data_IF_399175107782
#
_entry.id   IF_399175107782
#
_cell.length_a   1.000
_cell.length_b   1.000
_cell.length_c   1.000
_cell.angle_alpha   90.00
_cell.angle_beta   90.00
_cell.angle_gamma   90.00
#
_symmetry.space_group_name_H-M   'P 1'
#
loop_
_entity.id
_entity.type
_entity.pdbx_description
1 polymer ?
#
# COMPACT_ATOMS: atom_id res chain seq x y z
N UNK A 1 -18.14 -41.24 8.32
CA UNK A 1 -16.76 -41.27 7.20
C UNK A 1 -16.14 -39.93 7.44
N UNK A 2 -16.59 -38.33 6.73
CA UNK A 2 -15.67 -37.30 7.06
C UNK A 2 -15.02 -36.61 8.12
N UNK A 3 -16.29 -37.04 9.10
CA UNK A 3 -16.05 -35.85 10.37
C UNK A 3 -15.13 -37.28 11.07
N UNK A 4 -15.14 -38.68 10.90
CA UNK A 4 -14.14 -39.41 11.74
C UNK A 4 -12.77 -39.50 11.32
N UNK A 5 -12.74 -38.92 9.53
CA UNK A 5 -11.42 -38.82 9.43
C UNK A 5 -11.10 -37.87 10.15
N UNK A 6 -11.25 -36.26 10.10
CA UNK A 6 -10.89 -35.54 11.27
C UNK A 6 -10.33 -35.72 11.86
N UNK A 7 -11.18 -36.41 12.74
CA UNK A 7 -10.82 -36.79 14.31
C UNK A 7 -9.49 -37.61 14.42
N UNK A 8 -9.85 -38.58 13.55
CA UNK A 8 -8.27 -39.38 13.42
C UNK A 8 -6.77 -38.64 13.05
N UNK A 9 -7.02 -37.47 11.74
CA UNK A 9 -5.56 -36.64 11.69
C UNK A 9 -5.43 -35.89 13.03
N UNK A 10 -6.35 -35.15 13.83
CA UNK A 10 -6.21 -34.80 14.73
C UNK A 10 -5.45 -35.00 16.00
N UNK A 11 -5.65 -36.35 16.09
CA UNK A 11 -5.46 -37.01 17.17
C UNK A 11 -3.53 -37.52 16.79
N UNK A 12 -3.34 -37.42 15.61
CA UNK A 12 -2.27 -37.87 15.18
C UNK A 12 -1.33 -36.97 15.33
N UNK A 13 -2.02 -35.42 15.19
CA UNK A 13 -0.92 -34.08 15.32
C UNK A 13 -0.35 -33.90 16.57
N UNK A 14 1.24 -33.90 16.01
CA UNK A 14 1.99 -33.20 17.69
C UNK A 14 1.28 -31.58 17.65
N UNK A 15 1.19 -31.37 18.80
CA UNK A 15 1.32 -29.67 19.34
C UNK A 15 1.66 -28.65 18.81
N UNK A 16 3.40 -28.96 18.34
CA UNK A 16 3.67 -28.19 17.53
C UNK A 16 3.14 -27.83 15.90
N UNK A 17 2.72 -29.32 15.11
CA UNK A 17 1.78 -28.80 13.55
C UNK A 17 0.47 -28.14 13.97
N UNK A 18 -0.31 -28.20 15.18
CA UNK A 18 -1.47 -27.62 15.72
C UNK A 18 -1.21 -26.82 15.60
N UNK A 19 -0.36 -25.83 16.57
CA UNK A 19 0.15 -24.42 16.50
C UNK A 19 0.67 -23.89 15.29
N UNK A 20 1.29 -24.25 14.40
CA UNK A 20 1.39 -24.42 12.44
C UNK A 20 0.36 -24.17 12.06
N UNK A 21 -1.02 -24.84 12.14
CA UNK A 21 -1.58 -25.10 11.18
C UNK A 21 -2.77 -23.97 11.50
N UNK A 22 -2.79 -23.41 12.94
CA UNK A 22 -3.95 -22.76 13.48
C UNK A 22 -3.00 -21.14 13.10
N UNK A 23 -1.45 -20.91 12.87
CA UNK A 23 -0.93 -19.79 12.22
C UNK A 23 -1.23 -20.01 10.79
N UNK A 24 -1.33 -20.65 10.28
CA UNK A 24 -1.60 -20.81 8.77
C UNK A 24 -2.82 -20.38 8.43
N UNK A 25 -3.87 -21.09 9.00
CA UNK A 25 -5.23 -20.57 8.75
C UNK A 25 -5.66 -19.48 8.95
N UNK A 26 -4.83 -18.89 10.31
CA UNK A 26 -5.37 -17.33 10.92
C UNK A 26 -4.48 -16.59 9.33
N UNK A 27 -3.25 -16.80 8.72
CA UNK A 27 -2.93 -16.13 8.31
C UNK A 27 -3.41 -16.24 6.72
N UNK A 28 -4.51 -17.03 6.25
CA UNK A 28 -4.91 -16.88 5.17
C UNK A 28 -6.47 -16.48 5.29
N UNK A 29 -6.88 -16.35 6.43
CA UNK A 29 -8.00 -15.84 6.56
C UNK A 29 -7.89 -14.06 6.54
N UNK A 30 -7.03 -14.22 7.23
CA UNK A 30 -6.31 -12.30 7.27
C UNK A 30 -6.02 -11.70 5.97
N UNK A 31 -4.99 -12.75 4.74
CA UNK A 31 -5.28 -12.55 3.89
C UNK A 31 -6.44 -12.08 2.77
N UNK A 32 -7.40 -13.29 2.70
CA UNK A 32 -8.41 -12.87 2.30
C UNK A 32 -9.28 -12.25 2.42
N UNK A 33 -9.35 -11.11 3.80
CA UNK A 33 -10.12 -10.09 4.35
C UNK A 33 -9.05 -8.95 3.64
N UNK A 34 -8.38 -8.58 3.99
CA UNK A 34 -7.15 -8.10 3.68
C UNK A 34 -7.84 -8.00 1.66
N UNK A 35 -7.74 -9.02 1.08
CA UNK A 35 -7.55 -8.82 -0.36
C UNK A 35 -9.13 -8.38 -0.59
N UNK A 36 -10.42 -8.64 0.10
CA UNK A 36 -11.67 -8.32 0.01
C UNK A 36 -12.05 -6.80 0.20
N UNK A 37 -11.17 -6.35 1.23
CA UNK A 37 -11.54 -4.91 1.90
C UNK A 37 -10.76 -4.21 0.66
N UNK A 38 -9.63 -4.54 0.19
CA UNK A 38 -8.91 -4.03 -0.83
C UNK A 38 -9.88 -4.04 -2.18
N UNK A 39 -10.21 -4.52 -2.24
CA UNK A 39 -11.43 -4.85 -3.90
C UNK A 39 -12.77 -3.48 -3.34
N UNK A 40 -13.12 -3.53 -2.33
CA UNK A 40 -14.36 -3.14 -2.01
C UNK A 40 -13.66 -1.93 -1.63
N UNK A 41 -12.50 -1.32 -1.44
CA UNK A 41 -12.35 0.05 -1.46
C UNK A 41 -12.58 0.42 -2.74
N UNK A 42 -11.45 -0.43 -3.80
CA UNK A 42 -11.28 -0.07 -5.18
C UNK A 42 -13.21 -0.01 -5.87
N UNK A 43 -13.52 -0.88 -5.65
CA UNK A 43 -14.93 -0.29 -6.35
C UNK A 43 -15.62 1.12 -5.61
N UNK A 44 -15.37 1.14 -4.27
CA UNK A 44 -16.40 2.16 -3.68
C UNK A 44 -15.37 3.47 -4.54
N UNK A 45 -14.18 3.70 -5.55
CA UNK A 45 -13.83 4.55 -6.23
C UNK A 45 -12.54 5.12 -5.29
N UNK A 46 -11.91 4.74 -3.79
CA UNK A 46 -11.27 5.22 -2.92
C UNK A 46 -9.79 5.89 -4.01
N UNK A 47 -9.72 7.04 -3.67
CA UNK A 47 -8.52 7.97 -4.14
C UNK A 47 -7.08 6.87 -3.94
N UNK A 48 -6.58 6.84 -4.90
CA UNK A 48 -4.64 5.83 -5.05
C UNK A 48 -3.92 7.25 -3.93
N UNK A 49 -3.03 6.47 -3.40
CA UNK A 49 -2.28 7.16 -2.57
C UNK A 49 -1.35 7.87 -3.60
N UNK A 50 -0.82 9.34 -2.63
CA UNK A 50 0.06 10.25 -3.95
C UNK A 50 1.57 9.87 -4.18
N UNK A 51 1.59 9.75 -4.95
CA UNK A 51 3.20 9.37 -5.73
C UNK A 51 3.93 10.00 -5.32
N UNK A 52 5.23 9.48 -4.68
CA UNK A 52 6.38 9.90 -4.25
C UNK A 52 7.41 10.13 -5.37
N UNK A 53 8.31 11.27 -5.19
CA UNK A 53 9.25 12.07 -6.32
C UNK A 53 9.95 10.56 -7.15
N UNK A 54 9.79 9.90 -6.39
CA UNK A 54 10.86 8.55 -6.88
C UNK A 54 10.07 7.54 -7.73
N UNK A 55 8.69 7.34 -7.43
CA UNK A 55 7.46 6.24 -7.91
C UNK A 55 7.17 7.25 -9.04
N UNK A 56 7.20 8.46 -9.65
CA UNK A 56 6.83 9.36 -10.68
C UNK A 56 8.18 8.89 -10.95
N UNK A 57 9.55 8.42 -10.73
CA UNK A 57 10.65 8.32 -11.55
C UNK A 57 10.81 7.05 -12.28
N UNK A 58 10.16 6.29 -11.20
CA UNK A 58 10.13 4.79 -11.46
C UNK A 58 9.14 4.74 -12.68
N UNK A 59 7.93 5.28 -12.51
CA UNK A 59 6.68 5.20 -14.12
C UNK A 59 7.03 5.52 -14.95
N UNK A 60 8.29 6.49 -15.36
CA UNK A 60 8.94 7.10 -16.07
C UNK A 60 9.89 6.29 -17.08
N UNK A 61 10.55 5.74 -16.03
CA UNK A 61 11.74 4.76 -16.28
C UNK A 61 11.43 3.45 -17.18
N UNK A 62 10.34 3.02 -16.65
CA UNK A 62 9.61 1.47 -16.49
C UNK A 62 8.77 2.32 -17.90
N UNK A 63 8.39 3.01 -18.31
CA UNK A 63 7.73 3.65 -19.79
C UNK A 63 8.65 3.34 -20.89
N UNK A 64 9.61 3.99 -20.80
CA UNK A 64 10.39 3.96 -21.62
C UNK A 64 11.58 2.46 -22.07
N UNK A 65 11.31 1.78 -20.47
CA UNK A 65 12.77 0.64 -20.94
C UNK A 65 11.55 -0.35 -21.43
N UNK A 66 12.71 -0.98 -22.81
CA UNK A 66 12.11 -1.79 -23.40
C UNK A 66 12.72 -3.53 -23.08
N UNK A 67 11.99 -4.72 -22.94
CA UNK A 67 11.60 -5.85 -22.77
C UNK A 67 12.65 -6.10 -21.84
N UNK A 68 12.97 -7.11 -20.75
CA UNK A 68 13.73 -7.35 -19.97
C UNK A 68 13.44 -7.78 -18.34
N UNK A 69 13.55 -8.43 -17.43
CA UNK A 69 13.54 -8.97 -16.21
C UNK A 69 13.12 -7.50 -15.32
N UNK A 70 11.78 -7.46 -14.73
CA UNK A 70 11.71 -5.93 -13.58
C UNK A 70 12.30 -6.05 -12.27
N UNK A 71 13.17 -7.43 -11.73
CA UNK A 71 13.91 -7.38 -11.13
C UNK A 71 15.22 -6.18 -11.59
N UNK A 72 15.71 -6.81 -12.99
CA UNK A 72 17.01 -5.95 -13.07
C UNK A 72 16.71 -4.46 -13.85
N UNK A 73 15.41 -4.17 -14.39
CA UNK A 73 15.19 -2.97 -14.82
C UNK A 73 14.87 -1.98 -12.98
N UNK A 74 14.38 -2.35 -12.22
CA UNK A 74 14.31 -1.84 -10.95
C UNK A 74 15.64 -1.48 -9.94
N UNK A 75 16.46 -2.12 -10.32
CA UNK A 75 18.19 -1.77 -9.75
C UNK A 75 18.79 -0.81 -10.84
N UNK A 76 18.40 -1.00 -12.26
CA UNK A 76 19.30 0.00 -12.60
C UNK A 76 18.55 1.44 -12.39
N UNK A 77 16.92 1.61 -12.41
CA UNK A 77 16.35 2.55 -11.96
C UNK A 77 16.74 3.08 -10.31
N UNK A 78 16.72 2.41 -9.30
CA UNK A 78 17.37 2.79 -8.10
C UNK A 78 18.82 3.61 -8.31
N UNK A 79 19.66 2.82 -9.02
CA UNK A 79 20.98 3.63 -9.53
C UNK A 79 21.07 4.40 -9.97
N UNK A 80 20.27 4.92 -11.48
CA UNK A 80 19.61 6.19 -12.05
C UNK A 80 19.54 7.31 -10.89
N UNK A 81 18.62 7.07 -10.44
CA UNK A 81 18.04 7.77 -9.12
C UNK A 81 18.77 8.67 -8.32
N UNK A 82 19.80 7.75 -7.93
CA UNK A 82 20.65 8.09 -7.22
C UNK A 82 21.55 8.63 -7.32
N UNK A 83 22.31 8.72 -8.68
CA UNK A 83 22.88 9.65 -9.77
C UNK A 83 22.08 11.19 -10.01
N UNK A 84 20.70 11.25 -9.93
CA UNK A 84 19.90 12.58 -10.39
C UNK A 84 20.65 13.32 -9.54
N UNK A 85 21.37 14.70 -10.12
CA UNK A 85 21.08 15.99 -9.71
C UNK A 85 19.84 16.20 -8.59
N UNK A 86 20.57 17.46 -7.96
CA UNK A 86 19.48 18.08 -7.37
C UNK A 86 18.40 19.00 -7.97
N UNK A 87 18.72 19.49 -9.48
CA UNK A 87 17.99 20.10 -10.26
C UNK A 87 17.26 19.02 -10.91
N UNK A 88 17.80 17.73 -11.31
CA UNK A 88 17.06 16.70 -11.90
C UNK A 88 15.65 16.63 -10.94
N UNK A 89 16.21 16.12 -9.35
CA UNK A 89 15.35 15.44 -8.50
C UNK A 89 14.23 16.47 -8.48
N UNK A 90 14.64 17.75 -8.65
CA UNK A 90 13.69 18.48 -8.35
C UNK A 90 12.09 18.69 -9.08
N UNK A 91 12.07 18.31 -10.38
CA UNK A 91 10.78 18.46 -11.47
C UNK A 91 10.32 17.12 -10.94
N UNK A 92 10.91 15.94 -10.21
CA UNK A 92 10.00 15.13 -9.46
C UNK A 92 9.85 15.69 -8.41
N UNK A 93 10.49 16.34 -7.78
CA UNK A 93 9.70 16.32 -6.15
C UNK A 93 8.37 17.47 -6.20
N UNK A 94 8.00 18.19 -7.32
CA UNK A 94 6.97 19.56 -7.48
C UNK A 94 5.91 18.54 -7.85
N UNK A 95 6.48 17.51 -9.08
CA UNK A 95 4.93 16.43 -9.63
C UNK A 95 4.55 15.55 -8.41
N UNK A 96 5.58 15.36 -6.93
CA UNK A 96 4.89 14.88 -6.10
C UNK A 96 4.42 15.82 -5.47
N UNK A 97 4.40 16.78 -5.50
CA UNK A 97 3.63 18.25 -4.20
C UNK A 97 2.29 18.53 -5.04
N UNK A 98 2.49 18.02 -6.53
CA UNK A 98 0.99 17.49 -7.32
C UNK A 98 0.06 17.01 -7.03
N UNK A 99 0.95 16.16 -6.94
CA UNK A 99 -0.14 14.65 -6.76
C UNK A 99 -0.55 14.68 -5.39
N UNK A 100 0.09 15.02 -4.07
CA UNK A 100 -0.57 15.33 -2.82
C UNK A 100 -1.12 16.30 -2.73
N UNK A 101 -1.24 17.35 -3.41
CA UNK A 101 -2.70 18.21 -3.58
C UNK A 101 -3.81 17.40 -4.86
N UNK A 102 -3.35 16.95 -5.39
CA UNK A 102 -4.83 15.94 -6.34
C UNK A 102 -5.01 15.07 -5.59
N UNK A 103 -4.50 14.26 -4.12
CA UNK A 103 -4.88 13.29 -3.62
C UNK A 103 -5.68 13.82 -2.59
N UNK A 104 -5.13 14.94 -1.61
CA UNK A 104 -5.86 15.71 -0.72
C UNK A 104 -7.57 15.92 -1.03
N UNK A 105 -7.56 16.68 -2.44
CA UNK A 105 -9.03 17.13 -3.30
C UNK A 105 -9.67 15.68 -3.29
N UNK A 106 -9.25 14.78 -3.87
CA UNK A 106 -9.49 13.50 -4.20
C UNK A 106 -10.44 12.89 -3.14
N UNK A 107 -9.93 13.22 -1.91
CA UNK A 107 -9.63 12.13 -0.49
C UNK A 107 -10.94 12.88 0.24
N UNK A 108 -10.67 14.79 -0.05
CA UNK A 108 -12.02 15.05 0.68
C UNK A 108 -13.48 14.67 -0.08
N UNK A 109 -13.57 14.82 -1.37
CA UNK A 109 -14.90 14.54 -1.96
C UNK A 109 -15.29 13.24 -1.57
N UNK A 110 -13.96 12.37 -1.86
CA UNK A 110 -14.67 11.13 -1.82
C UNK A 110 -14.96 10.76 0.17
N UNK A 111 -14.53 11.11 1.01
CA UNK A 111 -15.05 10.83 2.25
C UNK A 111 -16.15 11.76 2.42
N UNK A 112 -16.26 12.82 1.95
CA UNK A 112 -18.04 13.51 1.70
C UNK A 112 -18.97 12.73 1.29
N UNK A 113 -19.09 11.84 0.25
CA UNK A 113 -19.31 10.70 -0.57
C UNK A 113 -19.71 9.84 0.52
N UNK A 114 -18.31 8.99 1.06
CA UNK A 114 -18.62 7.75 2.10
C UNK A 114 -19.14 8.47 2.89
N UNK A 115 -19.68 9.76 3.76
CA UNK A 115 -20.57 10.44 4.61
C UNK A 115 -21.89 9.87 4.22
N UNK A 116 -22.17 10.87 3.24
CA UNK A 116 -23.72 10.37 2.66
C UNK A 116 -24.31 9.48 2.26
N UNK A 117 -23.15 8.34 2.02
CA UNK A 117 -24.02 7.06 1.90
C UNK A 117 -23.75 5.95 2.86
N UNK A 118 -23.66 6.54 4.21
CA UNK A 118 -24.05 6.27 5.49
C UNK A 118 -22.24 5.09 5.91
N UNK A 119 -21.44 5.56 5.16
CA UNK A 119 -20.12 4.60 5.36
C UNK A 119 -18.73 5.40 5.94
N UNK A 120 -18.92 5.62 7.17
CA UNK A 120 -18.91 6.27 8.14
C UNK A 120 -17.54 5.72 8.86
N UNK A 121 -17.58 4.43 8.39
CA UNK A 121 -16.75 3.43 9.00
C UNK A 121 -15.40 3.72 8.21
N UNK A 122 -15.42 4.19 6.83
CA UNK A 122 -14.02 4.25 5.76
C UNK A 122 -13.28 5.44 6.05
N UNK A 123 -13.71 6.56 6.76
CA UNK A 123 -13.53 7.91 6.91
C UNK A 123 -11.99 7.72 7.42
N UNK A 124 -10.88 8.47 7.51
CA UNK A 124 -9.51 8.66 8.17
C UNK A 124 -9.81 9.31 9.68
N UNK A 125 -9.17 8.36 10.26
CA UNK A 125 -9.11 9.05 12.05
C UNK A 125 -8.48 9.86 11.73
N UNK A 126 -8.57 11.60 12.01
CA UNK A 126 -7.43 12.39 12.40
C UNK A 126 -6.48 12.42 13.82
N UNK A 127 -5.80 11.38 13.26
CA UNK A 127 -4.58 11.94 14.29
C UNK A 127 -3.65 12.98 14.56
N UNK A 128 -3.87 13.84 15.48
CA UNK A 128 -3.48 15.21 15.64
C UNK A 128 -1.99 14.85 15.57
N UNK A 129 -1.09 15.29 14.30
CA UNK A 129 0.35 15.42 14.32
C UNK A 129 0.87 16.48 15.25
N UNK A 130 1.19 16.44 16.03
CA UNK A 130 1.55 17.77 16.58
C UNK A 130 2.84 18.34 15.42
N UNK A 131 2.62 19.51 14.29
CA UNK A 131 4.23 19.66 14.38
C UNK A 131 5.23 20.36 15.27
N UNK A 132 6.03 19.63 14.95
CA UNK A 132 7.35 19.47 15.44
C UNK A 132 7.58 21.25 14.32
N UNK A 133 7.37 22.62 14.80
CA UNK A 133 8.23 23.24 13.81
C UNK A 133 9.80 23.58 14.21
N UNK A 134 10.55 24.11 13.02
CA UNK A 134 11.61 23.85 12.84
C UNK A 134 12.60 24.35 13.57
N UNK A 135 13.54 23.71 14.26
CA UNK A 135 14.72 24.80 14.80
C UNK A 135 15.99 24.90 13.76
N UNK A 136 15.93 25.68 13.05
CA UNK A 136 17.74 25.94 12.60
C UNK A 136 18.41 26.75 13.70
N UNK A 137 19.33 25.94 13.14
CA UNK A 137 20.54 26.44 14.20
C UNK A 137 21.94 25.87 13.80
N UNK A 138 22.78 26.75 13.49
CA UNK A 138 24.07 27.15 12.66
C UNK A 138 24.81 25.99 13.36
#
# INVERSE_FOLDING_TARGET
AYKEEINRLQEQLTPSQMVSLEKEITQKTFKKESINKKRELTMLGKPKRPRSAYNIFISECFQEAKDGPSQVKLKTVNENWKNLSSSQKQVYIQLANDDKIRYYNEMKSWEEQMIEVGRNDLIRRKVKHQAKDGTEEC
#
